data_IF_069512851864
#
_entry.id   IF_069512851864
#
_cell.length_a   1.000
_cell.length_b   1.000
_cell.length_c   1.000
_cell.angle_alpha   90.00
_cell.angle_beta   90.00
_cell.angle_gamma   90.00
#
_symmetry.space_group_name_H-M   'P 1'
#
loop_
_entity.id
_entity.type
_entity.pdbx_description
1 polymer ?
#
# COMPACT_ATOMS: atom_id res chain seq x y z
N UNK A 1 -16.84 -3.73 -20.02
CA UNK A 1 -17.07 -3.13 -18.65
C UNK A 1 -15.65 -2.83 -18.57
N UNK A 2 -14.98 -1.79 -17.97
CA UNK A 2 -14.49 -0.65 -18.01
C UNK A 2 -12.73 -0.74 -16.77
N UNK A 3 -13.09 -2.19 -16.08
CA UNK A 3 -11.96 -2.46 -15.50
C UNK A 3 -11.73 -4.05 -15.69
N UNK A 4 -10.18 -4.26 -15.88
CA UNK A 4 -9.29 -5.74 -15.92
C UNK A 4 -9.74 -6.52 -14.67
N UNK A 5 -10.33 -7.98 -14.68
CA UNK A 5 -10.59 -8.63 -13.46
C UNK A 5 -9.18 -8.71 -12.86
N UNK A 6 -7.85 -8.34 -13.27
CA UNK A 6 -6.94 -8.22 -12.21
C UNK A 6 -7.47 -7.13 -11.72
N UNK A 7 -7.88 -5.99 -12.07
CA UNK A 7 -8.39 -4.55 -11.08
C UNK A 7 -9.17 -4.91 -10.11
N UNK A 8 -10.38 -5.70 -10.45
CA UNK A 8 -11.51 -5.95 -9.65
C UNK A 8 -11.21 -6.99 -8.61
N UNK A 9 -10.29 -8.09 -9.06
CA UNK A 9 -9.61 -8.50 -7.78
C UNK A 9 -8.61 -7.82 -6.74
N UNK A 10 -7.61 -7.36 -7.31
CA UNK A 10 -7.25 -6.76 -6.15
C UNK A 10 -7.51 -5.26 -5.50
N UNK A 11 -8.85 -5.19 -5.87
CA UNK A 11 -10.04 -4.16 -5.52
C UNK A 11 -10.76 -5.06 -4.17
N UNK A 12 -11.20 -6.35 -4.65
CA UNK A 12 -12.14 -6.97 -3.76
C UNK A 12 -11.05 -7.88 -2.61
N UNK A 13 -9.98 -7.95 -2.76
CA UNK A 13 -9.18 -8.79 -2.24
C UNK A 13 -7.67 -8.24 -2.05
N UNK A 14 -7.73 -7.08 -1.12
CA UNK A 14 -6.39 -6.37 -0.91
C UNK A 14 -5.67 -7.35 -0.10
N UNK A 15 -4.66 -7.42 -0.62
CA UNK A 15 -3.06 -8.79 0.22
C UNK A 15 -2.45 -7.89 0.86
N UNK A 16 -2.26 -6.61 0.98
CA UNK A 16 -1.32 -5.51 2.07
C UNK A 16 -1.95 -4.62 3.14
N UNK A 17 -3.49 -4.98 3.13
CA UNK A 17 -4.07 -4.00 4.31
C UNK A 17 -3.20 -4.03 5.72
N UNK A 18 -3.06 -2.14 6.09
CA UNK A 18 -2.97 -2.74 7.51
C UNK A 18 -1.71 -1.70 7.82
N UNK A 19 -1.30 -1.68 9.47
CA UNK A 19 -0.06 -0.89 9.55
C UNK A 19 0.99 -2.06 9.97
N UNK A 20 2.37 -1.72 9.86
CA UNK A 20 3.52 -2.11 10.43
C UNK A 20 3.89 -1.19 11.46
N UNK A 21 3.79 -1.83 12.64
CA UNK A 21 4.02 -1.35 14.14
C UNK A 21 5.25 -0.70 14.25
N UNK A 22 6.25 -1.41 14.02
CA UNK A 22 7.56 -1.45 13.81
C UNK A 22 8.27 -1.44 12.63
N UNK A 23 7.66 -0.36 11.80
CA UNK A 23 7.88 -0.26 10.26
C UNK A 23 9.64 0.58 10.22
N UNK A 24 10.12 0.10 9.50
CA UNK A 24 11.58 1.05 9.42
C UNK A 24 11.33 1.85 8.33
N UNK A 25 10.24 2.21 7.80
CA UNK A 25 9.91 3.45 6.92
C UNK A 25 8.57 3.82 6.81
N UNK A 26 7.64 4.92 7.51
CA UNK A 26 6.28 5.46 6.91
C UNK A 26 6.47 6.18 6.34
N UNK A 27 5.91 6.05 5.16
CA UNK A 27 5.06 7.04 3.57
C UNK A 27 3.64 7.88 4.13
N UNK A 28 3.38 9.05 3.71
CA UNK A 28 1.76 9.57 3.70
C UNK A 28 2.20 10.71 2.02
N UNK A 29 0.91 10.45 0.92
CA UNK A 29 0.80 11.19 0.22
C UNK A 29 -0.25 11.24 -0.46
N UNK A 30 -0.97 12.28 -0.71
CA UNK A 30 -1.76 12.70 -0.85
C UNK A 30 -2.12 13.45 -2.41
N UNK A 31 -3.22 13.18 -3.50
CA UNK A 31 -3.36 14.23 -4.09
C UNK A 31 -4.11 14.97 -4.10
N UNK A 32 -4.07 16.32 -4.03
CA UNK A 32 -5.04 17.39 -3.82
C UNK A 32 -6.23 17.47 -4.44
N UNK A 33 -6.19 17.06 -5.89
CA UNK A 33 -7.28 17.12 -7.30
C UNK A 33 -8.20 16.08 -6.83
N UNK A 34 -8.23 15.21 -6.22
CA UNK A 34 -8.82 13.95 -5.93
C UNK A 34 -9.36 13.53 -4.77
N UNK A 35 -8.33 14.20 -4.18
CA UNK A 35 -8.49 13.35 -2.80
C UNK A 35 -7.87 12.62 -2.13
N UNK A 36 -7.72 11.30 -3.25
CA UNK A 36 -6.88 10.02 -2.44
C UNK A 36 -5.69 10.72 -1.34
N UNK A 37 -5.37 10.01 -0.71
CA UNK A 37 -4.51 9.64 0.54
C UNK A 37 -4.09 8.09 0.24
N UNK A 38 -3.08 7.78 0.43
CA UNK A 38 -2.11 6.87 0.90
C UNK A 38 -1.17 6.93 1.51
N UNK A 39 -1.25 6.23 2.58
CA UNK A 39 -0.38 5.60 3.65
C UNK A 39 0.43 4.43 3.27
N UNK A 40 1.80 4.37 3.44
CA UNK A 40 2.61 3.23 3.28
C UNK A 40 3.59 2.79 4.39
N UNK A 41 3.58 1.69 5.03
CA UNK A 41 4.61 1.05 5.70
C UNK A 41 5.53 0.04 5.15
N UNK A 42 6.99 0.14 5.32
CA UNK A 42 7.85 -0.86 4.53
C UNK A 42 9.19 -1.47 5.95
N UNK A 43 8.85 -2.38 6.21
CA UNK A 43 9.90 -3.47 6.87
C UNK A 43 11.04 -3.48 5.93
N UNK A 44 12.12 -2.93 6.59
CA UNK A 44 13.74 -3.10 5.60
C UNK A 44 14.79 -3.81 6.52
N UNK A 45 15.35 -4.82 6.12
CA UNK A 45 16.41 -5.55 6.47
C UNK A 45 17.38 -5.83 5.54
N UNK A 46 18.61 -5.74 5.72
CA UNK A 46 19.89 -6.14 4.96
C UNK A 46 19.51 -5.54 3.19
N UNK A 47 19.36 -4.10 3.37
CA UNK A 47 18.56 -3.33 1.80
C UNK A 47 17.18 -4.00 1.33
N UNK A 48 16.75 -4.93 1.79
CA UNK A 48 15.42 -5.71 1.22
C UNK A 48 14.06 -5.11 1.75
N UNK A 49 13.31 -4.96 1.45
CA UNK A 49 11.65 -4.79 1.96
C UNK A 49 11.57 -6.48 2.15
N UNK A 50 11.44 -6.85 3.45
CA UNK A 50 10.59 -7.79 4.30
C UNK A 50 9.16 -7.75 4.55
N UNK A 51 8.59 -6.78 4.48
CA UNK A 51 6.96 -6.52 4.46
C UNK A 51 6.97 -5.12 4.06
N UNK A 52 5.31 -5.27 3.73
CA UNK A 52 4.70 -3.77 2.99
C UNK A 52 3.56 -3.91 3.16
N UNK A 53 3.13 -2.94 3.89
CA UNK A 53 1.48 -2.63 4.24
C UNK A 53 1.16 -1.27 3.73
N UNK A 54 -0.46 -0.82 3.63
CA UNK A 54 -0.92 0.12 3.07
C UNK A 54 -2.27 0.31 3.78
#
# INVERSE_FOLDING_TARGET
MQYSEKVMDHFTHPRNVGEIEDASGVGTVGNAKCGDIMKMYLKIKDDKIEDVKF
#
